data_IF_696502113362
#
_entry.id   IF_696502113362
#
_cell.length_a   1.000
_cell.length_b   1.000
_cell.length_c   1.000
_cell.angle_alpha   90.00
_cell.angle_beta   90.00
_cell.angle_gamma   90.00
#
_symmetry.space_group_name_H-M   'P 1'
#
loop_
_entity.id
_entity.type
_entity.pdbx_description
1 polymer ?
#
# COMPACT_ATOMS: atom_id res chain seq x y z
N UNK A 1 23.30 -33.76 5.58
CA UNK A 1 21.79 -32.93 5.90
C UNK A 1 21.05 -33.64 6.27
N UNK A 2 20.65 -33.80 7.54
CA UNK A 2 19.02 -34.69 8.08
C UNK A 2 18.74 -33.72 8.23
N UNK A 3 17.49 -33.41 6.77
CA UNK A 3 16.39 -32.42 7.23
C UNK A 3 15.74 -33.39 8.30
N UNK A 4 15.37 -32.94 9.46
CA UNK A 4 14.50 -32.89 10.65
C UNK A 4 13.23 -32.66 10.23
N UNK A 5 12.51 -33.35 9.77
CA UNK A 5 11.25 -33.02 9.23
C UNK A 5 10.07 -32.60 10.74
N UNK A 6 10.50 -33.28 11.76
CA UNK A 6 10.11 -32.77 12.74
C UNK A 6 9.96 -31.71 13.41
N UNK A 7 11.12 -30.57 13.30
CA UNK A 7 11.48 -29.18 12.97
C UNK A 7 10.52 -28.59 12.37
N UNK A 8 9.88 -28.73 11.36
CA UNK A 8 9.25 -28.17 10.35
C UNK A 8 7.99 -28.40 11.06
N UNK A 9 7.16 -29.27 11.51
CA UNK A 9 6.07 -29.64 11.80
C UNK A 9 5.76 -28.79 13.10
N UNK A 10 6.89 -28.63 14.21
CA UNK A 10 6.57 -28.41 15.37
C UNK A 10 6.87 -26.41 15.32
N UNK A 11 7.24 -26.06 14.02
CA UNK A 11 7.28 -24.85 13.88
C UNK A 11 5.71 -23.97 12.98
N UNK A 12 5.01 -24.97 12.37
CA UNK A 12 3.58 -24.90 11.80
C UNK A 12 2.73 -23.50 12.76
N UNK A 13 2.89 -24.04 13.89
CA UNK A 13 1.82 -23.29 14.98
C UNK A 13 2.40 -22.03 15.01
N UNK A 14 3.81 -21.67 14.82
CA UNK A 14 4.56 -20.33 14.59
C UNK A 14 4.45 -19.77 13.79
N UNK A 15 4.52 -20.47 12.50
CA UNK A 15 3.88 -20.21 10.89
C UNK A 15 2.57 -19.62 11.10
N UNK A 16 1.37 -20.39 11.66
CA UNK A 16 0.57 -19.75 11.56
C UNK A 16 0.08 -18.71 12.36
N UNK A 17 0.35 -17.99 13.73
CA UNK A 17 0.33 -17.37 13.96
C UNK A 17 0.71 -15.75 13.53
N UNK A 18 2.30 -16.20 12.69
CA UNK A 18 2.71 -15.44 12.00
C UNK A 18 1.59 -14.71 11.29
N UNK A 19 0.75 -16.00 10.53
CA UNK A 19 0.09 -16.07 8.87
C UNK A 19 -1.06 -14.83 9.79
N UNK A 20 -1.45 -15.16 10.76
CA UNK A 20 -2.56 -13.92 11.23
C UNK A 20 -1.99 -12.66 11.70
N UNK A 21 -0.77 -12.61 11.99
CA UNK A 21 -0.54 -11.06 12.29
C UNK A 21 -0.42 -10.48 10.61
N UNK A 22 -0.16 -11.28 9.81
CA UNK A 22 0.53 -10.62 8.19
C UNK A 22 -1.56 -10.54 8.08
N UNK A 23 -2.33 -11.25 8.08
CA UNK A 23 -3.51 -10.87 8.10
C UNK A 23 -3.76 -9.48 8.50
N UNK A 24 -3.82 -9.54 9.53
CA UNK A 24 -4.32 -8.26 10.32
C UNK A 24 -3.52 -7.27 9.53
N UNK A 25 -2.26 -6.78 9.90
CA UNK A 25 -1.53 -5.74 9.04
C UNK A 25 -2.41 -5.44 7.94
N UNK A 26 -1.95 -6.58 6.80
CA UNK A 26 -2.45 -6.86 5.33
C UNK A 26 -3.79 -5.73 5.61
N UNK A 27 -5.26 -6.15 6.10
CA UNK A 27 -6.50 -6.00 6.71
C UNK A 27 -6.20 -4.18 6.90
N UNK A 28 -5.62 -3.99 7.76
CA UNK A 28 -5.81 -2.65 8.59
C UNK A 28 -4.98 -1.74 7.43
N UNK A 29 -3.96 -2.04 6.22
CA UNK A 29 -3.32 -1.42 5.81
C UNK A 29 -3.95 -1.07 4.18
N UNK A 30 -4.87 -2.25 3.77
CA UNK A 30 -5.76 -1.80 3.07
C UNK A 30 -6.85 -0.73 3.16
N UNK A 31 -7.50 -1.32 4.44
CA UNK A 31 -8.45 -0.27 4.47
C UNK A 31 -7.70 1.27 4.54
N UNK A 32 -6.80 1.59 5.28
CA UNK A 32 -6.66 2.71 5.09
C UNK A 32 -5.75 3.17 4.07
N UNK A 33 -5.04 2.45 2.57
CA UNK A 33 -4.65 2.85 1.41
C UNK A 33 -6.14 2.93 0.90
N UNK A 34 -7.01 2.66 1.08
CA UNK A 34 -8.56 2.47 0.18
C UNK A 34 -8.77 4.03 0.24
N UNK A 35 -8.93 4.18 1.76
CA UNK A 35 -9.74 5.53 2.13
C UNK A 35 -8.70 6.60 1.48
N UNK A 36 -7.40 6.78 1.88
CA UNK A 36 -6.55 7.82 1.18
C UNK A 36 -6.79 7.89 -0.41
N UNK A 37 -6.86 6.96 -1.22
CA UNK A 37 -6.94 6.35 -1.86
C UNK A 37 -8.06 6.95 -3.27
N UNK A 38 -9.37 6.71 -2.25
CA UNK A 38 -10.44 7.04 -2.52
C UNK A 38 -10.88 9.06 -2.55
N UNK A 39 -10.27 9.35 -1.08
CA UNK A 39 -9.80 10.86 -0.88
C UNK A 39 -9.26 11.44 -2.55
N UNK A 40 -8.17 10.84 -2.71
CA UNK A 40 -7.22 11.22 -3.83
C UNK A 40 -7.66 11.21 -4.87
N UNK A 41 -8.86 10.45 -5.17
CA UNK A 41 -8.98 10.10 -6.30
C UNK A 41 -10.68 11.21 -6.32
N UNK A 42 -11.63 11.37 -5.73
CA UNK A 42 -12.72 12.37 -5.47
C UNK A 42 -11.57 14.06 -5.74
N UNK A 43 -10.28 14.46 -5.01
CA UNK A 43 -9.82 15.25 -5.27
C UNK A 43 -9.51 15.23 -6.81
N UNK A 44 -9.33 14.52 -7.26
CA UNK A 44 -8.80 14.41 -8.67
C UNK A 44 -10.04 15.23 -9.94
N UNK A 45 -11.26 14.69 -9.62
CA UNK A 45 -12.24 15.20 -10.00
C UNK A 45 -12.69 16.55 -9.51
N UNK A 46 -12.31 17.01 -8.83
CA UNK A 46 -12.90 18.95 -8.03
C UNK A 46 -11.64 19.43 -9.04
N UNK A 47 -12.85 20.55 -9.82
CA UNK A 47 -12.25 21.51 -10.76
C UNK A 47 -11.25 22.24 -10.31
N UNK A 48 -10.60 22.58 -8.80
CA UNK A 48 -10.07 23.54 -8.42
C UNK A 48 -8.47 22.75 -8.77
N UNK A 49 -7.64 23.87 -10.20
CA UNK A 49 -6.58 23.27 -10.31
C UNK A 49 -5.10 23.31 -8.85
N UNK A 50 -5.91 23.72 -8.07
CA UNK A 50 -4.36 23.38 -6.93
C UNK A 50 -5.03 22.17 -5.96
N UNK A 51 -6.27 21.54 -5.86
CA UNK A 51 -6.69 20.29 -5.24
C UNK A 51 -6.09 19.22 -6.16
N UNK A 52 -5.96 19.69 -7.77
CA UNK A 52 -5.89 18.29 -8.57
C UNK A 52 -4.49 18.20 -8.60
N UNK A 53 -3.64 19.42 -8.51
CA UNK A 53 -2.12 19.04 -8.53
C UNK A 53 -1.36 18.19 -7.01
N UNK A 54 -1.81 18.72 -5.91
CA UNK A 54 -2.03 18.08 -4.61
C UNK A 54 -2.03 16.66 -4.60
N UNK A 55 -3.21 15.96 -4.84
CA UNK A 55 -3.33 14.91 -5.43
C UNK A 55 -3.12 13.95 -6.38
N UNK A 56 -2.30 14.64 -7.64
CA UNK A 56 -1.36 13.97 -8.50
C UNK A 56 0.31 14.19 -7.92
N UNK A 57 0.64 14.94 -7.14
CA UNK A 57 1.92 14.96 -6.62
C UNK A 57 1.82 13.64 -5.74
N UNK A 58 0.96 13.85 -4.51
CA UNK A 58 0.72 12.52 -3.73
C UNK A 58 0.95 10.97 -4.70
N UNK A 59 -0.07 11.24 -5.65
CA UNK A 59 -0.53 9.81 -6.65
C UNK A 59 0.95 9.50 -7.39
N UNK A 60 1.62 10.54 -8.01
CA UNK A 60 2.80 9.89 -8.00
C UNK A 60 4.15 9.80 -7.72
N UNK A 61 3.95 10.66 -6.38
CA UNK A 61 5.32 9.54 -5.66
C UNK A 61 4.75 8.49 -5.24
N UNK A 62 3.43 8.16 -4.79
CA UNK A 62 3.30 6.39 -4.48
C UNK A 62 3.37 5.57 -5.56
N UNK A 63 2.86 6.04 -6.51
CA UNK A 63 3.03 4.83 -8.12
C UNK A 63 4.62 5.46 -8.60
N UNK A 64 5.51 5.68 -7.86
CA UNK A 64 7.20 5.80 -8.39
C UNK A 64 7.23 6.37 -9.64
N UNK A 65 6.44 7.28 -10.44
CA UNK A 65 6.46 7.70 -11.65
C UNK A 65 6.87 9.17 -11.56
N UNK A 66 8.17 9.17 -11.44
CA UNK A 66 8.49 11.03 -11.70
C UNK A 66 7.99 11.71 -13.29
N UNK A 67 6.55 12.03 -12.58
CA UNK A 67 6.79 13.19 -13.53
C UNK A 67 6.87 14.05 -13.52
N UNK A 68 7.66 14.79 -13.81
CA UNK A 68 8.16 16.02 -13.59
C UNK A 68 7.71 17.04 -13.86
N UNK A 69 6.88 17.81 -12.35
CA UNK A 69 6.58 19.26 -12.60
C UNK A 69 6.64 19.84 -13.36
N UNK A 70 6.03 20.33 -14.44
CA UNK A 70 5.56 21.34 -15.26
C UNK A 70 6.61 20.85 -17.05
N UNK A 71 5.96 20.81 -17.71
CA UNK A 71 6.03 21.41 -19.08
C UNK A 71 5.63 22.51 -18.50
N UNK A 72 6.07 23.40 -17.87
CA UNK A 72 5.33 24.69 -18.52
C UNK A 72 6.29 25.64 -19.63
N UNK A 73 5.53 25.61 -20.70
CA UNK A 73 6.46 26.42 -21.62
C UNK A 73 6.05 25.42 -22.49
#
# INVERSE_FOLDING_TARGET
>A
MELKWSVVIDSLPVLAQGAVVTLKITVIAVSLGTLIGLFMGLMRIARNPLLKFIARVYVDFIRGTPRPLKKVL
#
